data_IF_110138323775
#
_entry.id   IF_110138323775
#
_cell.length_a   1.000
_cell.length_b   1.000
_cell.length_c   1.000
_cell.angle_alpha   90.00
_cell.angle_beta   90.00
_cell.angle_gamma   90.00
#
_symmetry.space_group_name_H-M   'P 1'
#
loop_
_entity.id
_entity.type
_entity.pdbx_description
1 polymer ?
#
# COMPACT_ATOMS: atom_id res chain seq x y z
N UNK A 1 -10.08 1.61 -8.27
CA UNK A 1 -9.28 1.79 -7.81
C UNK A 1 -7.70 1.43 -7.99
N UNK A 2 -6.65 1.89 -7.79
CA UNK A 2 -5.58 1.87 -8.73
C UNK A 2 -4.44 1.23 -7.33
N UNK A 3 -4.22 -0.35 -7.73
CA UNK A 3 -2.98 -1.08 -7.23
C UNK A 3 -1.61 -0.88 -7.65
N UNK A 4 -0.52 -0.40 -7.17
CA UNK A 4 0.73 -0.65 -7.83
C UNK A 4 1.31 -1.98 -7.01
N UNK A 5 1.78 -2.94 -7.54
CA UNK A 5 2.28 -4.01 -7.02
C UNK A 5 3.45 -3.84 -7.38
N UNK A 6 4.61 -4.11 -6.71
CA UNK A 6 5.98 -3.76 -7.15
C UNK A 6 6.92 -5.14 -6.73
N UNK A 7 8.21 -5.71 -7.25
CA UNK A 7 8.51 -6.83 -7.08
C UNK A 7 10.22 -6.34 -6.62
N UNK A 8 10.59 -6.20 -5.25
CA UNK A 8 11.99 -5.23 -5.16
C UNK A 8 13.30 -6.02 -5.57
N UNK A 9 13.22 -7.56 -6.01
CA UNK A 9 13.75 -9.10 -6.52
C UNK A 9 14.51 -8.24 -7.38
N UNK A 10 14.06 -7.48 -8.07
CA UNK A 10 13.86 -7.25 -9.87
C UNK A 10 13.33 -5.54 -10.27
N UNK A 11 13.09 -5.18 -9.46
CA UNK A 11 12.79 -3.81 -9.22
C UNK A 11 11.21 -2.74 -10.44
N UNK A 12 11.03 -4.45 -10.47
CA UNK A 12 9.69 -4.39 -11.20
C UNK A 12 8.70 -3.80 -10.72
N UNK A 13 7.78 -2.83 -11.37
CA UNK A 13 6.52 -2.28 -10.80
C UNK A 13 5.39 -2.09 -12.04
N UNK A 14 4.35 -2.65 -11.58
CA UNK A 14 2.51 -2.51 -12.35
C UNK A 14 1.61 -2.29 -11.70
N UNK A 15 1.25 -1.16 -11.99
CA UNK A 15 0.05 -0.52 -11.67
C UNK A 15 -1.02 -1.14 -12.31
N UNK A 16 -1.86 -1.81 -11.46
CA UNK A 16 -3.30 -2.58 -11.96
C UNK A 16 -4.17 -1.80 -11.72
N UNK A 17 -5.85 -1.07 -12.57
CA UNK A 17 -6.29 -1.28 -11.98
C UNK A 17 -8.10 -1.58 -11.87
N UNK A 18 -8.68 -2.16 -10.71
CA UNK A 18 -9.55 -2.97 -10.11
C UNK A 18 -10.60 -1.83 -9.90
N UNK A 19 -11.98 -2.28 -10.20
CA UNK A 19 -12.82 -1.82 -9.57
C UNK A 19 -14.04 -2.77 -8.70
N UNK A 20 -13.51 -4.01 -8.62
CA UNK A 20 -14.47 -4.84 -7.98
C UNK A 20 -13.76 -5.12 -6.34
N UNK A 21 -14.98 -4.50 -5.60
CA UNK A 21 -14.80 -4.23 -4.59
C UNK A 21 -14.68 -5.64 -3.68
N UNK A 22 -15.39 -6.37 -3.98
CA UNK A 22 -15.25 -7.37 -3.44
C UNK A 22 -13.53 -8.01 -3.30
N UNK A 23 -13.09 -7.88 -4.84
CA UNK A 23 -11.48 -8.16 -4.46
C UNK A 23 -10.78 -7.20 -3.75
N UNK A 24 -11.20 -6.20 -3.57
CA UNK A 24 -10.36 -5.11 -2.62
C UNK A 24 -10.81 -5.24 -1.32
N UNK A 25 -11.95 -5.89 -1.10
CA UNK A 25 -12.00 -6.08 0.49
C UNK A 25 -11.13 -6.84 1.44
N UNK A 26 -10.51 -8.00 0.80
CA UNK A 26 -9.27 -8.42 1.92
C UNK A 26 -8.00 -7.39 1.89
N UNK A 27 -7.71 -6.02 1.58
CA UNK A 27 -7.02 -5.00 1.47
C UNK A 27 -7.74 -4.04 2.83
N UNK A 28 -8.98 -3.99 2.47
CA UNK A 28 -9.06 -2.99 3.66
C UNK A 28 -9.09 -3.45 4.98
N UNK A 29 -8.84 -1.91 6.33
CA UNK A 29 -8.41 -2.33 7.44
C UNK A 29 -7.48 -3.39 8.13
N UNK A 30 -6.48 -3.70 7.04
CA UNK A 30 -5.19 -3.93 7.42
C UNK A 30 -4.07 -3.24 7.47
N UNK A 31 -3.11 -3.30 8.80
CA UNK A 31 -2.47 -2.71 8.88
C UNK A 31 -1.17 -2.48 7.76
N UNK A 32 -0.45 -1.19 8.23
CA UNK A 32 0.92 -1.67 6.98
C UNK A 32 1.80 -2.73 7.21
N UNK A 33 2.48 -3.20 6.46
CA UNK A 33 3.48 -4.55 6.26
C UNK A 33 2.86 -5.68 6.59
N UNK A 34 1.51 -5.95 7.19
CA UNK A 34 0.27 -6.76 6.97
C UNK A 34 0.93 -7.89 5.31
N UNK A 35 1.10 -9.18 5.72
CA UNK A 35 0.70 -9.99 4.28
C UNK A 35 -0.73 -10.58 4.20
N UNK A 36 -0.86 -10.23 3.08
CA UNK A 36 -2.26 -10.75 2.25
C UNK A 36 -2.09 -11.90 1.46
N UNK A 37 -2.58 -13.38 0.98
CA UNK A 37 -2.96 -13.44 -0.15
C UNK A 37 -3.57 -12.84 -1.48
N UNK A 38 -2.64 -12.94 -2.33
CA UNK A 38 -3.06 -12.20 -3.76
C UNK A 38 -4.18 -13.09 -4.69
N UNK A 39 -4.85 -14.37 -4.33
CA UNK A 39 -5.83 -15.18 -4.91
C UNK A 39 -6.69 -14.18 -5.62
N UNK A 40 -7.37 -13.36 -4.46
CA UNK A 40 -8.38 -12.90 -4.81
C UNK A 40 -7.90 -11.48 -6.13
N UNK A 41 -7.08 -11.16 -6.38
CA UNK A 41 -6.40 -10.08 -7.73
C UNK A 41 -6.91 -10.72 -8.80
N UNK A 42 -7.40 -11.81 -8.57
CA UNK A 42 -6.96 -12.51 -10.36
C UNK A 42 -6.07 -13.56 -10.72
N UNK A 43 -6.49 -15.04 -11.03
CA UNK A 43 -5.51 -16.14 -11.79
C UNK A 43 -4.30 -15.64 -11.60
N UNK A 44 -3.96 -14.57 -12.58
CA UNK A 44 -2.64 -14.22 -12.74
C UNK A 44 -1.36 -14.23 -11.36
N UNK A 45 -2.01 -14.08 -10.10
CA UNK A 45 -1.86 -13.81 -8.90
C UNK A 45 -2.08 -14.40 -7.90
N UNK A 46 -2.89 -15.91 -8.48
CA UNK A 46 -2.99 -17.20 -7.56
C UNK A 46 -1.79 -17.89 -6.98
N UNK A 47 -1.64 -17.79 -5.48
CA UNK A 47 -0.49 -18.33 -5.10
C UNK A 47 0.40 -17.31 -4.46
N UNK A 48 0.44 -16.13 -4.72
CA UNK A 48 1.10 -14.75 -4.56
C UNK A 48 0.92 -14.29 -2.67
N UNK A 49 1.83 -14.32 -1.98
CA UNK A 49 1.29 -13.42 -0.65
C UNK A 49 1.89 -11.81 -1.62
N UNK A 50 1.66 -10.77 -1.05
CA UNK A 50 1.83 -9.27 -1.10
C UNK A 50 1.94 -9.05 0.12
N UNK A 51 2.80 -8.18 0.58
CA UNK A 51 2.67 -7.40 1.34
C UNK A 51 2.04 -5.80 1.29
N UNK A 52 1.57 -5.06 1.89
CA UNK A 52 0.81 -3.93 1.97
C UNK A 52 1.99 -3.05 2.55
N UNK A 53 2.90 -1.83 1.47
CA UNK A 53 3.65 -1.81 2.03
C UNK A 53 2.98 0.56 1.98
N UNK A 54 2.05 0.50 1.41
CA UNK A 54 1.92 1.91 1.72
C UNK A 54 0.79 2.31 0.85
N UNK A 55 0.24 3.46 0.23
CA UNK A 55 -0.94 4.10 -0.80
C UNK A 55 -1.18 5.38 -0.24
N UNK A 56 -1.96 6.25 -1.13
CA UNK A 56 -2.12 7.22 -1.31
C UNK A 56 -3.69 7.47 -0.82
N UNK A 57 -4.33 8.18 -0.39
CA UNK A 57 -5.54 8.59 -0.26
C UNK A 57 -5.99 9.65 -1.44
N UNK A 58 -7.53 9.53 -2.10
CA UNK A 58 -7.39 9.75 -2.83
C UNK A 58 -7.32 11.83 -3.08
N UNK A 59 -7.36 12.22 -1.85
CA UNK A 59 -6.96 13.36 -2.09
C UNK A 59 -5.37 13.59 -2.06
N UNK A 60 -4.32 13.03 -2.57
CA UNK A 60 -2.76 12.81 -2.72
C UNK A 60 -2.17 12.63 -1.20
N UNK A 61 -2.62 12.66 -0.22
CA UNK A 61 -2.63 12.54 0.90
C UNK A 61 -1.41 10.95 1.35
N UNK A 62 -0.51 10.85 1.37
CA UNK A 62 -0.10 9.22 1.52
C UNK A 62 -0.13 9.14 3.25
N UNK A 63 -0.30 8.14 3.52
CA UNK A 63 -0.66 6.94 4.36
C UNK A 63 0.00 6.81 5.48
N UNK A 64 0.20 7.50 6.98
CA UNK A 64 0.89 7.41 7.74
C UNK A 64 0.79 5.94 8.28
N UNK A 65 1.92 5.43 8.91
CA UNK A 65 1.70 4.47 10.12
C UNK A 65 1.87 5.54 11.55
N UNK A 66 0.81 5.10 12.36
CA UNK A 66 0.62 5.55 13.46
C UNK A 66 1.05 4.66 14.68
N UNK A 67 1.57 4.95 15.35
CA UNK A 67 2.06 3.83 16.47
C UNK A 67 0.88 2.95 17.11
N UNK A 68 -0.13 2.72 16.67
CA UNK A 68 -1.00 1.65 17.08
C UNK A 68 -1.38 0.86 15.28
N UNK A 69 -0.36 0.98 14.58
CA UNK A 69 -0.04 0.06 13.47
C UNK A 69 -0.97 0.33 12.29
N UNK A 70 -2.23 1.46 12.34
CA UNK A 70 -3.70 1.52 11.70
C UNK A 70 -2.89 2.94 10.45
N UNK A 71 -3.77 2.57 9.31
CA UNK A 71 -3.35 3.56 8.40
C UNK A 71 -3.91 4.55 8.64
N UNK A 72 -3.88 6.11 8.85
CA UNK A 72 -4.54 7.42 8.85
C UNK A 72 -4.32 8.11 7.92
N UNK A 73 -5.22 8.80 7.57
CA UNK A 73 -5.02 10.03 6.27
C UNK A 73 -3.88 11.10 7.09
N UNK A 74 -3.01 11.52 6.65
CA UNK A 74 -1.98 12.76 7.20
C UNK A 74 -3.20 14.15 7.15
N UNK A 75 -2.68 14.81 7.84
CA UNK A 75 -3.82 16.43 8.08
C UNK A 75 -2.81 17.21 7.17
N UNK A 76 -3.69 17.55 6.72
CA UNK A 76 -3.25 18.79 5.03
C UNK A 76 -2.32 19.71 5.68
N UNK A 77 -1.79 19.89 6.66
CA UNK A 77 -0.71 20.51 7.57
C UNK A 77 0.66 19.94 6.95
N UNK A 78 1.65 20.62 5.77
CA UNK A 78 2.64 20.27 5.86
C UNK A 78 3.72 20.27 7.19
N UNK A 79 3.99 18.73 7.55
CA UNK A 79 5.05 19.06 8.82
C UNK A 79 6.26 19.27 8.36
N UNK A 80 7.19 20.06 8.82
CA UNK A 80 8.46 20.33 9.15
C UNK A 80 9.05 18.94 9.09
N UNK A 81 9.33 18.87 7.99
CA UNK A 81 10.38 17.75 7.68
C UNK A 81 11.63 18.02 8.02
N UNK A 82 11.98 17.91 9.38
CA UNK A 82 13.57 17.90 10.08
C UNK A 82 14.29 17.01 8.94
N UNK A 83 15.96 17.90 9.05
CA UNK A 83 16.28 17.18 7.88
C UNK A 83 16.98 15.84 8.70
N UNK A 84 16.42 15.06 7.59
CA UNK A 84 17.36 13.45 8.04
C UNK A 84 16.49 12.13 7.51
N UNK A 85 15.06 12.26 7.18
CA UNK A 85 14.75 10.76 7.31
C UNK A 85 14.60 10.97 5.78
N UNK A 86 15.64 10.20 5.14
CA UNK A 86 15.74 9.25 4.28
C UNK A 86 15.19 8.04 4.35
N UNK A 87 14.06 7.50 3.93
CA UNK A 87 13.52 6.11 4.46
C UNK A 87 13.64 5.59 2.76
N UNK A 88 14.31 5.83 2.17
CA UNK A 88 14.07 4.06 1.46
C UNK A 88 14.47 3.07 2.37
N UNK A 89 13.69 2.36 2.03
CA UNK A 89 13.80 0.57 2.09
C UNK A 89 13.00 0.11 0.94
N UNK A 90 13.84 -1.07 0.36
CA UNK A 90 13.83 -1.82 -0.93
C UNK A 90 12.98 -2.23 -0.75
#
# INVERSE_FOLDING_TARGET
MKLNISFPATGYQKPIEMDDELKLHNFYEKRLATEAAADALGEERKGYVVRTSGGNYKQGFPMKQVNAGMLHPHPKTKPLYARGCRKGYV
#
